data_IF_039477889721
#
_entry.id   IF_039477889721
#
_cell.length_a   1.000
_cell.length_b   1.000
_cell.length_c   1.000
_cell.angle_alpha   90.00
_cell.angle_beta   90.00
_cell.angle_gamma   90.00
#
_symmetry.space_group_name_H-M   'P 1'
#
loop_
_entity.id
_entity.type
_entity.pdbx_description
1 polymer ?
#
# COMPACT_ATOMS: atom_id res chain seq x y z
N UNK A 1 13.18 26.57 -41.51
CA UNK A 1 13.98 26.20 -40.38
C UNK A 1 13.49 24.93 -40.22
N UNK A 2 14.59 24.16 -40.04
CA UNK A 2 14.43 22.46 -40.32
C UNK A 2 13.18 22.27 -39.24
N UNK A 3 12.72 20.90 -39.12
CA UNK A 3 11.42 20.35 -38.07
C UNK A 3 12.57 19.50 -37.29
N UNK A 4 13.86 18.92 -37.68
CA UNK A 4 14.40 18.34 -37.32
C UNK A 4 15.40 19.22 -36.33
N UNK A 5 15.47 19.93 -36.72
CA UNK A 5 16.67 20.85 -35.68
C UNK A 5 15.75 21.84 -34.19
N UNK A 6 13.93 22.05 -34.57
CA UNK A 6 13.45 22.15 -33.58
C UNK A 6 13.13 21.03 -32.67
N UNK A 7 12.90 19.89 -32.94
CA UNK A 7 12.85 18.45 -32.22
C UNK A 7 14.39 18.57 -31.57
N UNK A 8 15.65 18.55 -32.24
CA UNK A 8 17.24 18.99 -31.70
C UNK A 8 17.00 19.49 -30.24
N UNK A 9 16.67 20.71 -30.45
CA UNK A 9 16.66 21.93 -29.46
C UNK A 9 15.42 21.43 -28.56
N UNK A 10 14.62 20.55 -28.56
CA UNK A 10 13.66 20.33 -27.24
C UNK A 10 14.03 19.02 -26.70
N UNK A 11 14.89 18.09 -27.68
CA UNK A 11 15.68 17.18 -27.32
C UNK A 11 16.35 17.49 -25.79
N UNK A 12 17.31 18.41 -26.28
CA UNK A 12 18.50 18.46 -25.68
C UNK A 12 18.17 20.08 -24.89
N UNK A 13 17.14 20.69 -24.26
CA UNK A 13 16.48 20.86 -23.32
C UNK A 13 16.28 20.15 -22.41
N UNK A 14 15.37 18.66 -22.52
CA UNK A 14 15.22 17.46 -22.19
C UNK A 14 16.43 16.79 -21.08
N UNK A 15 17.35 17.09 -21.71
CA UNK A 15 18.48 15.98 -21.11
C UNK A 15 19.47 17.95 -19.46
N UNK A 16 19.77 17.18 -18.97
CA UNK A 16 20.38 17.63 -17.55
C UNK A 16 19.50 18.54 -16.84
N UNK A 17 18.64 18.21 -16.15
CA UNK A 17 18.10 18.64 -14.77
C UNK A 17 18.30 17.62 -13.51
N UNK A 18 19.26 17.59 -13.27
CA UNK A 18 19.74 16.68 -12.07
C UNK A 18 18.45 16.95 -11.34
N UNK A 19 17.68 16.16 -10.33
CA UNK A 19 16.64 16.63 -9.36
C UNK A 19 17.32 17.54 -8.44
N UNK A 20 16.49 18.85 -8.81
CA UNK A 20 16.80 20.11 -7.62
C UNK A 20 16.74 19.83 -6.41
N UNK A 21 17.35 20.21 -5.30
CA UNK A 21 17.01 20.24 -4.03
C UNK A 21 15.84 20.83 -3.37
N UNK A 22 15.12 20.05 -3.12
CA UNK A 22 13.67 20.44 -2.72
C UNK A 22 14.38 21.92 -1.66
N UNK A 23 13.65 23.29 -1.02
CA UNK A 23 14.75 24.22 -0.36
C UNK A 23 13.20 24.58 0.13
N UNK A 24 12.91 24.34 1.67
CA UNK A 24 11.72 25.15 2.12
C UNK A 24 12.60 26.13 2.61
N UNK A 25 11.72 27.71 2.13
CA UNK A 25 12.34 28.84 2.85
C UNK A 25 11.59 29.75 3.53
N UNK A 26 10.09 29.02 4.13
CA UNK A 26 9.56 29.60 4.55
C UNK A 26 7.98 28.45 5.03
N UNK A 27 7.67 29.06 5.95
CA UNK A 27 6.02 28.73 6.26
C UNK A 27 5.22 29.34 7.53
N UNK A 28 4.45 29.86 6.69
CA UNK A 28 3.43 30.83 7.47
C UNK A 28 2.07 30.58 7.65
N UNK A 29 1.42 30.51 8.95
CA UNK A 29 -0.21 30.03 9.49
C UNK A 29 -0.91 31.24 8.73
N UNK A 30 -1.96 30.82 8.49
CA UNK A 30 -2.96 32.11 7.72
C UNK A 30 -3.54 32.70 9.09
N UNK A 31 -3.83 33.89 9.43
CA UNK A 31 -4.80 34.30 10.05
C UNK A 31 -6.20 33.98 10.78
N UNK A 32 -6.45 32.95 10.15
CA UNK A 32 -7.88 32.19 10.38
C UNK A 32 -7.04 30.83 10.90
N UNK A 33 -5.92 30.87 11.07
CA UNK A 33 -5.33 28.98 11.24
C UNK A 33 -5.75 27.82 10.97
N UNK A 34 -6.64 27.47 9.78
CA UNK A 34 -6.75 26.69 9.08
C UNK A 34 -6.09 26.13 8.00
N UNK A 35 -4.67 27.01 7.65
CA UNK A 35 -3.83 26.62 6.42
C UNK A 35 -2.67 26.98 6.80
N UNK A 36 -1.67 26.77 5.93
CA UNK A 36 -0.46 27.09 6.13
C UNK A 36 0.45 27.31 5.08
N UNK A 37 0.99 28.63 5.12
CA UNK A 37 1.74 28.86 3.39
C UNK A 37 3.07 28.30 3.92
N UNK A 38 3.53 27.73 2.60
CA UNK A 38 4.51 26.97 2.71
C UNK A 38 5.23 28.06 1.32
N UNK A 39 6.54 28.44 1.47
CA UNK A 39 7.66 29.18 0.29
C UNK A 39 8.36 28.11 0.22
N UNK A 40 9.07 28.36 -0.92
CA UNK A 40 10.31 27.47 -1.19
C UNK A 40 10.90 27.76 -2.71
N UNK A 41 11.48 26.32 -2.73
CA UNK A 41 12.00 26.12 -4.58
C UNK A 41 11.98 24.33 -4.66
N UNK A 42 11.20 24.34 -5.95
CA UNK A 42 11.29 22.86 -6.37
C UNK A 42 10.68 22.17 -5.98
N UNK A 43 9.55 22.29 -5.44
CA UNK A 43 8.23 21.55 -5.02
C UNK A 43 7.85 20.35 -5.63
N UNK A 44 7.96 20.37 -7.22
CA UNK A 44 7.93 19.22 -7.89
C UNK A 44 6.10 19.54 -8.29
N UNK A 45 5.23 18.63 -8.86
CA UNK A 45 4.42 19.17 -9.51
C UNK A 45 3.09 18.08 -8.73
N UNK A 46 3.66 17.24 -7.71
CA UNK A 46 2.49 16.30 -6.81
C UNK A 46 3.24 16.76 -5.59
N UNK A 47 4.34 17.97 -5.02
CA UNK A 47 4.50 17.41 -3.44
C UNK A 47 3.76 17.07 -2.24
N UNK A 48 4.21 15.89 -1.39
CA UNK A 48 3.63 15.57 -0.50
C UNK A 48 4.32 16.53 0.69
N UNK A 49 3.52 17.04 1.79
CA UNK A 49 3.63 18.02 2.63
C UNK A 49 3.34 17.24 3.99
N UNK A 50 3.84 17.31 5.06
CA UNK A 50 3.90 16.76 6.46
C UNK A 50 4.44 17.60 7.18
N UNK A 51 3.82 17.78 8.84
CA UNK A 51 3.92 18.44 9.76
C UNK A 51 3.97 17.56 10.83
N UNK A 52 5.43 17.84 11.51
CA UNK A 52 5.27 16.00 12.33
C UNK A 52 5.18 15.01 11.91
N UNK A 53 5.25 14.58 10.78
CA UNK A 53 4.92 12.91 10.27
C UNK A 53 3.59 12.86 9.89
N UNK A 54 2.91 14.41 10.10
CA UNK A 54 1.02 13.85 9.53
C UNK A 54 0.95 14.75 8.51
N UNK A 55 0.60 13.87 7.59
CA UNK A 55 0.55 14.40 6.60
C UNK A 55 -0.15 15.50 6.45
N UNK A 56 -0.13 16.72 5.31
CA UNK A 56 -1.54 17.98 5.20
C UNK A 56 -1.94 17.34 4.12
N UNK A 57 -3.42 17.78 3.99
CA UNK A 57 -3.98 17.77 2.63
C UNK A 57 -3.73 19.25 2.28
N UNK A 58 -3.38 19.09 0.59
CA UNK A 58 -2.48 20.24 0.08
C UNK A 58 -3.97 20.72 -0.65
N UNK A 59 -4.20 21.83 -0.29
CA UNK A 59 -5.31 23.00 -1.51
C UNK A 59 -4.42 23.76 -2.68
N UNK A 60 -3.36 24.43 -2.74
CA UNK A 60 -2.57 24.63 -4.07
C UNK A 60 -1.30 25.00 -3.60
N UNK A 61 -0.57 24.57 -5.11
CA UNK A 61 0.32 24.48 -5.78
C UNK A 61 1.15 25.25 -6.68
N UNK A 62 1.64 25.89 -6.14
CA UNK A 62 2.35 26.84 -7.34
C UNK A 62 4.36 26.31 -7.23
N UNK A 63 5.19 26.86 -8.16
CA UNK A 63 6.35 26.57 -8.43
C UNK A 63 7.11 26.96 -7.36
N UNK A 64 6.64 28.16 -6.33
CA UNK A 64 7.63 28.21 -5.45
C UNK A 64 6.92 28.79 -4.12
N UNK A 65 5.80 28.22 -4.31
CA UNK A 65 4.53 28.05 -2.72
C UNK A 65 3.33 27.00 -2.86
N UNK A 66 3.25 26.38 -2.10
CA UNK A 66 2.52 25.55 -1.65
C UNK A 66 1.16 26.23 -0.18
N UNK A 67 -0.01 25.97 -0.08
CA UNK A 67 -1.34 26.14 0.21
C UNK A 67 -1.39 24.66 0.94
N UNK A 68 -1.42 24.33 2.76
CA UNK A 68 -1.86 23.09 3.24
C UNK A 68 -2.52 23.68 4.07
N UNK A 69 -3.72 22.38 4.58
CA UNK A 69 -4.53 22.68 5.09
C UNK A 69 -4.14 21.81 6.12
N UNK A 70 -4.06 22.50 7.90
CA UNK A 70 -3.31 22.69 8.98
C UNK A 70 -3.83 23.17 9.89
N UNK A 71 -4.42 22.35 11.06
CA UNK A 71 -5.35 22.59 12.04
C UNK A 71 -4.42 23.39 13.02
N UNK A 72 -3.73 24.71 13.03
CA UNK A 72 -2.85 25.24 13.34
C UNK A 72 -3.40 26.28 14.39
N UNK A 73 -4.36 26.71 14.93
CA UNK A 73 -5.34 27.18 16.10
C UNK A 73 -5.32 25.83 17.26
N UNK A 74 -5.34 24.45 16.57
CA UNK A 74 -5.52 23.57 17.66
C UNK A 74 -3.90 22.91 18.30
N UNK A 75 -3.12 23.22 17.50
CA UNK A 75 -1.95 23.55 17.86
C UNK A 75 -1.30 23.29 19.04
N UNK A 76 -0.64 23.24 20.15
CA UNK A 76 -0.01 23.36 20.93
C UNK A 76 1.32 24.66 20.61
N UNK A 77 1.94 25.32 21.57
CA UNK A 77 3.06 26.31 21.36
C UNK A 77 4.25 25.29 21.32
N UNK A 78 4.72 25.33 20.22
CA UNK A 78 5.89 24.04 20.32
C UNK A 78 6.46 24.74 18.52
N UNK A 79 8.11 24.08 18.46
CA UNK A 79 8.27 23.57 17.36
C UNK A 79 8.02 22.28 16.77
N UNK A 80 7.76 22.67 15.38
CA UNK A 80 7.28 21.54 14.60
C UNK A 80 8.03 21.12 12.99
N UNK A 81 7.85 20.13 12.90
CA UNK A 81 8.88 19.64 11.63
C UNK A 81 8.67 19.73 10.09
N UNK A 82 8.38 20.38 9.28
CA UNK A 82 7.75 20.55 8.43
C UNK A 82 8.21 20.05 7.21
N UNK A 83 7.74 18.91 6.47
CA UNK A 83 8.85 18.44 5.50
C UNK A 83 7.94 17.95 4.10
N UNK A 84 8.62 18.33 3.31
CA UNK A 84 8.19 18.63 1.54
C UNK A 84 8.91 17.69 0.87
N UNK A 85 8.32 17.20 0.35
CA UNK A 85 8.91 15.98 -0.93
C UNK A 85 7.91 16.04 -1.93
N UNK A 86 9.07 15.65 -3.34
CA UNK A 86 8.38 15.25 -4.60
C UNK A 86 8.60 13.89 -5.07
N UNK A 87 9.39 13.32 -4.13
CA UNK A 87 9.74 12.13 -4.48
C UNK A 87 10.84 11.35 -3.88
N UNK A 88 11.50 10.32 -3.96
CA UNK A 88 11.94 9.60 -2.59
C UNK A 88 13.66 9.65 -2.13
N UNK A 89 14.01 10.50 -2.76
CA UNK A 89 15.55 10.80 -2.79
C UNK A 89 15.65 11.80 -2.19
N UNK A 90 16.89 11.78 -1.33
CA UNK A 90 17.10 12.89 -0.35
C UNK A 90 17.25 14.46 -0.80
N UNK A 91 17.94 14.62 -1.87
CA UNK A 91 17.22 15.96 -2.96
C UNK A 91 15.91 16.04 -3.50
N UNK A 92 14.85 15.33 -3.29
CA UNK A 92 13.75 15.85 -3.68
C UNK A 92 12.71 15.57 -2.34
N UNK A 93 13.57 16.22 -0.98
CA UNK A 93 13.24 16.33 0.12
C UNK A 93 13.49 17.65 0.87
N UNK A 94 12.73 18.42 1.78
CA UNK A 94 13.55 19.64 2.42
C UNK A 94 12.31 19.63 3.40
N UNK A 95 13.27 20.28 4.31
CA UNK A 95 12.39 20.11 5.65
C UNK A 95 12.17 21.63 6.00
N UNK A 96 11.68 22.15 7.14
CA UNK A 96 11.88 23.57 8.05
C UNK A 96 11.24 22.99 9.32
N UNK A 97 11.52 23.98 10.31
CA UNK A 97 10.94 24.67 11.47
C UNK A 97 10.17 25.39 11.63
N UNK A 98 9.09 25.16 11.45
CA UNK A 98 7.90 25.98 11.63
C UNK A 98 7.73 25.80 13.72
N UNK A 99 7.72 27.40 14.17
CA UNK A 99 7.68 27.64 15.21
C UNK A 99 6.20 28.28 15.32
N UNK A 100 5.15 27.51 16.83
CA UNK A 100 4.27 27.88 16.32
C UNK A 100 4.03 29.11 18.31
N UNK A 101 3.70 29.92 18.66
CA UNK A 101 4.10 30.77 19.68
C UNK A 101 4.14 31.94 19.93
N UNK A 102 4.18 32.91 21.13
CA UNK A 102 4.26 33.83 20.67
C UNK A 102 5.90 34.79 20.20
N UNK A 103 5.65 35.44 19.08
CA UNK A 103 6.25 36.53 18.24
C UNK A 103 7.36 37.02 18.79
N UNK A 104 8.03 36.54 19.52
CA UNK A 104 9.23 37.28 20.47
C UNK A 104 10.61 36.10 19.96
N UNK A 105 10.84 35.57 19.34
CA UNK A 105 12.65 35.34 19.29
C UNK A 105 12.38 34.65 17.27
N UNK A 106 13.34 35.80 17.12
CA UNK A 106 13.95 35.51 15.59
C UNK A 106 14.65 35.36 15.37
N UNK A 107 15.24 33.55 15.34
CA UNK A 107 16.35 34.06 15.10
C UNK A 107 16.47 32.30 14.07
N UNK A 108 16.20 32.80 13.04
CA UNK A 108 16.96 31.49 11.67
C UNK A 108 18.07 30.89 12.53
N UNK A 109 18.55 29.95 12.19
CA UNK A 109 19.61 28.73 12.12
C UNK A 109 19.35 27.75 11.50
N UNK A 110 20.04 28.47 10.41
CA UNK A 110 19.99 26.81 9.55
C UNK A 110 21.10 25.94 10.36
N UNK A 111 20.90 25.22 10.67
CA UNK A 111 22.06 23.87 11.38
C UNK A 111 21.54 22.36 10.91
N UNK A 112 22.76 22.02 10.45
CA UNK A 112 22.94 20.71 9.76
C UNK A 112 23.48 19.71 10.38
N UNK A 113 22.69 20.04 11.96
CA UNK A 113 23.14 19.17 12.87
C UNK A 113 22.49 18.98 14.19
N UNK A 114 21.31 18.80 13.64
CA UNK A 114 20.17 18.01 14.57
C UNK A 114 19.97 16.88 15.06
N UNK A 115 20.75 16.38 15.99
CA UNK A 115 20.63 14.71 15.96
C UNK A 115 18.61 14.47 15.84
N UNK A 116 18.50 13.36 15.03
CA UNK A 116 17.50 12.93 14.34
C UNK A 116 17.21 12.69 16.21
N UNK A 117 15.56 13.41 15.79
CA UNK A 117 14.47 13.02 16.68
C UNK A 117 14.43 11.37 17.43
N UNK A 118 15.22 11.14 17.97
CA UNK A 118 15.04 9.36 18.80
C UNK A 118 13.54 9.63 18.96
N UNK A 119 12.61 8.18 18.18
CA UNK A 119 11.75 7.77 18.76
C UNK A 119 12.02 6.61 19.84
N UNK A 120 12.83 7.09 20.68
CA UNK A 120 13.18 6.17 21.77
C UNK A 120 12.87 6.64 23.29
N UNK A 121 11.32 6.31 23.60
CA UNK A 121 11.06 5.99 25.34
C UNK A 121 11.33 4.32 24.95
N UNK A 122 12.47 3.48 25.87
CA UNK A 122 12.21 2.46 26.10
C UNK A 122 10.70 2.03 26.25
N UNK A 123 10.38 0.85 25.94
CA UNK A 123 8.69 0.73 26.89
C UNK A 123 8.07 0.52 28.35
N UNK A 124 9.26 0.85 28.88
CA UNK A 124 9.19 1.11 30.69
C UNK A 124 9.59 2.34 31.15
N UNK A 125 9.81 3.30 30.19
CA UNK A 125 10.09 4.89 30.36
C UNK A 125 8.80 5.27 30.70
N UNK A 126 8.94 6.29 31.79
CA UNK A 126 7.43 6.68 32.22
C UNK A 126 7.25 7.80 31.08
N UNK A 127 6.03 7.90 30.61
CA UNK A 127 5.27 8.57 30.01
C UNK A 127 4.48 9.70 31.19
N UNK A 128 3.74 9.43 32.53
CA UNK A 128 3.64 10.81 33.56
C UNK A 128 3.35 9.54 34.68
N UNK A 129 3.05 10.69 35.65
CA UNK A 129 2.87 10.36 36.85
C UNK A 129 1.72 10.95 37.90
N UNK A 130 0.68 10.12 38.01
CA UNK A 130 -0.52 10.74 38.99
C UNK A 130 -0.38 10.22 40.11
N UNK A 131 -0.13 10.80 41.72
CA UNK A 131 0.69 10.20 42.66
C UNK A 131 1.29 9.28 43.00
N UNK A 132 1.48 8.49 43.03
CA UNK A 132 2.05 7.10 43.08
C UNK A 132 2.45 5.95 42.10
N UNK A 133 1.05 6.30 40.91
CA UNK A 133 0.79 5.69 40.02
C UNK A 133 2.02 5.88 39.08
N UNK A 134 2.56 5.13 38.38
CA UNK A 134 3.18 5.44 37.29
C UNK A 134 2.45 4.82 36.21
N UNK A 135 2.60 5.87 35.20
CA UNK A 135 1.93 5.79 33.86
C UNK A 135 3.33 5.52 32.81
N UNK A 136 3.68 4.36 31.82
CA UNK A 136 4.77 3.86 30.93
C UNK A 136 4.31 3.85 29.66
N UNK A 137 5.03 4.15 28.80
CA UNK A 137 5.06 4.32 27.03
C UNK A 137 4.24 3.33 26.62
N UNK A 138 4.37 2.10 27.32
CA UNK A 138 3.95 0.54 27.13
C UNK A 138 2.80 0.82 27.62
N UNK A 139 2.10 1.45 28.58
CA UNK A 139 0.68 1.48 28.76
C UNK A 139 -0.21 2.44 28.32
N UNK A 140 0.64 3.90 27.46
CA UNK A 140 -0.20 4.34 26.50
C UNK A 140 -0.12 3.71 25.16
N UNK A 141 1.05 3.09 24.85
CA UNK A 141 1.06 2.66 23.66
C UNK A 141 -0.16 1.33 23.49
N UNK A 142 -0.70 0.30 24.88
CA UNK A 142 -1.38 -0.16 25.36
C UNK A 142 -3.50 -0.03 24.67
N UNK A 143 -3.09 1.40 25.98
CA UNK A 143 -4.73 2.24 25.41
C UNK A 143 -4.45 2.83 23.94
N UNK A 144 -3.90 3.15 23.19
CA UNK A 144 -4.18 3.66 21.77
C UNK A 144 -4.90 2.65 21.06
N UNK A 145 -3.97 1.32 21.63
CA UNK A 145 -3.95 0.24 20.23
C UNK A 145 -5.82 -0.17 20.79
N UNK A 146 -6.05 -0.44 22.15
CA UNK A 146 -7.70 -0.25 22.55
C UNK A 146 -8.27 0.70 21.68
N UNK A 147 -7.99 2.06 22.22
CA UNK A 147 -8.96 3.19 21.50
C UNK A 147 -8.98 3.28 20.06
N UNK A 148 -7.98 3.36 19.79
CA UNK A 148 -8.31 3.72 17.89
C UNK A 148 -6.55 2.15 17.54
N UNK A 149 -7.90 1.34 17.01
CA UNK A 149 -6.82 0.06 16.78
C UNK A 149 -6.37 0.35 15.31
N UNK A 150 -7.02 1.46 14.19
CA UNK A 150 -6.98 1.11 12.90
C UNK A 150 -5.51 2.34 13.03
N UNK A 151 -5.51 3.00 13.43
CA UNK A 151 -4.79 4.04 13.59
C UNK A 151 -3.26 4.07 14.26
N UNK A 152 -3.07 3.31 15.38
CA UNK A 152 -2.19 2.53 15.79
C UNK A 152 -1.28 1.49 14.64
N UNK A 153 -2.50 0.48 13.89
CA UNK A 153 -1.55 -0.02 12.93
C UNK A 153 -1.16 0.18 12.13
N UNK A 154 -1.73 1.32 11.46
CA UNK A 154 -1.78 1.88 10.11
C UNK A 154 -0.31 3.06 10.93
N UNK A 155 0.11 3.21 11.78
CA UNK A 155 1.46 4.33 11.96
C UNK A 155 2.40 3.05 12.19
N UNK A 156 2.51 1.51 12.76
CA UNK A 156 3.01 0.51 12.98
C UNK A 156 4.37 0.36 11.61
N UNK A 157 2.81 0.33 10.86
CA UNK A 157 2.98 -0.69 9.23
C UNK A 157 3.75 0.49 8.43
N UNK A 158 3.62 1.53 8.79
CA UNK A 158 4.33 3.57 8.15
C UNK A 158 5.96 3.00 8.47
N UNK A 159 5.87 3.13 9.70
CA UNK A 159 7.02 2.69 9.95
C UNK A 159 8.34 1.60 9.83
N UNK A 160 7.37 -0.11 9.64
CA UNK A 160 7.53 -0.93 9.04
C UNK A 160 8.19 -0.66 7.54
N UNK A 161 7.04 -0.33 6.85
CA UNK A 161 7.69 -0.21 5.34
C UNK A 161 8.93 1.17 4.92
N UNK A 162 8.76 2.31 5.84
CA UNK A 162 10.35 2.70 6.19
C UNK A 162 11.41 2.22 6.29
N UNK A 163 11.42 1.23 7.13
CA UNK A 163 12.34 0.47 7.69
C UNK A 163 12.80 -0.28 6.71
N UNK A 164 11.64 -1.05 6.20
CA UNK A 164 12.03 -1.96 5.25
C UNK A 164 12.32 -1.54 4.15
N UNK A 165 12.10 0.07 3.19
CA UNK A 165 12.50 0.35 1.92
C UNK A 165 14.46 0.51 2.47
N UNK A 166 14.56 1.40 3.35
CA UNK A 166 15.58 1.39 3.96
C UNK A 166 17.00 0.14 3.90
N UNK A 167 16.95 -0.69 4.52
CA UNK A 167 16.97 -2.30 4.32
C UNK A 167 16.98 -2.57 3.41
N UNK A 168 15.96 -2.31 2.39
CA UNK A 168 16.63 -3.28 0.77
C UNK A 168 17.47 -2.23 0.41
N UNK A 169 17.39 -1.09 0.29
CA UNK A 169 18.42 -0.50 -0.19
C UNK A 169 19.85 -0.31 0.31
N UNK A 170 20.39 -0.13 1.53
CA UNK A 170 21.42 -0.46 2.23
C UNK A 170 21.86 -2.09 1.98
N UNK A 171 20.79 -3.26 1.32
CA UNK A 171 21.45 -4.66 1.25
C UNK A 171 21.42 -4.67 -0.54
N UNK A 172 21.07 -4.10 -1.10
CA UNK A 172 21.57 -3.44 -2.51
C UNK A 172 22.73 -2.55 -2.81
N UNK A 173 23.28 -1.98 -1.94
CA UNK A 173 24.15 -1.31 -2.04
C UNK A 173 25.69 -2.24 -1.72
N UNK A 174 24.93 -2.84 -0.48
CA UNK A 174 26.54 -3.85 -0.11
C UNK A 174 26.88 -4.84 -1.41
N UNK A 175 25.56 -5.32 -1.63
CA UNK A 175 25.44 -6.66 -2.52
C UNK A 175 26.51 -5.70 -3.84
N UNK A 176 25.99 -5.06 -4.16
CA UNK A 176 26.33 -4.38 -5.52
C UNK A 176 28.26 -3.85 -4.74
N UNK A 177 28.06 -3.39 -3.85
CA UNK A 177 29.89 -3.15 -3.21
C UNK A 177 31.12 -4.20 -3.77
N UNK A 178 29.95 -5.44 -3.26
CA UNK A 178 30.88 -6.84 -3.30
C UNK A 178 30.96 -7.36 -4.58
N UNK A 179 30.22 -6.96 -5.12
CA UNK A 179 29.93 -7.80 -6.49
C UNK A 179 31.14 -6.87 -7.55
N UNK A 180 30.69 -5.30 -7.11
CA UNK A 180 32.31 -4.89 -7.86
C UNK A 180 33.50 -4.67 -7.80
N UNK A 181 33.55 -5.19 -6.37
CA UNK A 181 35.26 -5.39 -5.65
C UNK A 181 35.83 -6.27 -5.94
N UNK A 182 34.49 -7.21 -6.45
CA UNK A 182 34.73 -8.99 -6.71
C UNK A 182 35.65 -8.74 -8.64
N UNK A 183 35.28 -8.17 -9.00
CA UNK A 183 35.45 -7.97 -10.14
C UNK A 183 36.69 -6.87 -10.57
N UNK A 184 36.82 -6.00 -9.65
CA UNK A 184 38.00 -4.86 -9.65
C UNK A 184 37.52 -3.85 -10.28
N UNK A 185 35.92 -3.57 -10.05
CA UNK A 185 35.42 -2.55 -10.66
C UNK A 185 34.54 -1.28 -9.65
N UNK A 186 34.64 -0.37 -9.47
CA UNK A 186 33.80 0.96 -9.22
C UNK A 186 32.22 0.09 -9.53
N UNK A 187 31.51 0.57 -8.12
CA UNK A 187 29.81 0.03 -8.21
C UNK A 187 29.31 0.82 -9.50
N UNK A 188 29.67 2.22 -9.74
CA UNK A 188 29.01 2.58 -11.25
C UNK A 188 29.59 1.67 -12.30
N UNK A 189 30.77 1.84 -12.69
CA UNK A 189 30.96 0.81 -13.29
C UNK A 189 30.55 -0.77 -13.82
N UNK A 190 30.05 -1.25 -12.64
CA UNK A 190 29.63 -2.38 -12.38
C UNK A 190 28.22 -2.23 -13.04
N UNK A 191 27.37 -1.33 -12.80
CA UNK A 191 25.82 -0.95 -12.67
C UNK A 191 25.96 -0.20 -14.90
N UNK A 192 27.02 0.52 -15.11
CA UNK A 192 27.07 0.25 -16.94
C UNK A 192 27.21 -0.45 -17.55
N UNK A 193 27.44 -1.77 -17.06
CA UNK A 193 27.97 -2.44 -17.85
C UNK A 193 27.03 -4.01 -17.92
N UNK A 194 26.14 -3.84 -16.52
CA UNK A 194 25.17 -4.82 -15.90
C UNK A 194 23.49 -4.76 -16.05
N UNK A 195 23.44 -2.93 -16.66
CA UNK A 195 22.03 -2.84 -16.52
C UNK A 195 21.41 -2.67 -17.51
N UNK A 196 22.10 -2.24 -18.99
CA UNK A 196 21.89 -2.86 -19.92
C UNK A 196 21.75 -4.38 -20.45
N UNK A 197 22.23 -4.64 -19.60
CA UNK A 197 22.10 -6.58 -20.22
C UNK A 197 20.57 -7.26 -19.40
N UNK A 198 20.19 -5.67 -18.40
CA UNK A 198 18.83 -6.53 -18.37
C UNK A 198 17.68 -5.71 -17.98
N UNK A 199 18.04 -5.03 -19.28
CA UNK A 199 16.68 -3.85 -19.66
C UNK A 199 16.04 -4.98 -20.38
N UNK A 200 14.22 -5.11 -19.80
CA UNK A 200 13.52 -5.52 -19.70
C UNK A 200 12.47 -4.59 -20.98
N UNK A 201 12.31 -4.81 -22.22
CA UNK A 201 11.28 -4.53 -23.04
C UNK A 201 9.80 -4.79 -22.59
N UNK A 202 9.42 -3.85 -22.00
CA UNK A 202 7.85 -3.75 -21.94
C UNK A 202 6.92 -4.31 -22.83
N UNK A 203 6.12 -5.50 -22.50
CA UNK A 203 5.38 -6.32 -23.31
C UNK A 203 4.02 -5.51 -23.30
N UNK A 204 3.43 -6.07 -24.84
CA UNK A 204 2.45 -5.00 -25.19
C UNK A 204 1.17 -5.05 -24.49
N UNK A 205 1.05 -6.39 -23.34
CA UNK A 205 -0.07 -5.95 -22.53
C UNK A 205 -0.03 -5.45 -21.18
N UNK A 206 1.58 -4.74 -21.08
CA UNK A 206 1.34 -4.37 -20.01
C UNK A 206 0.90 -2.88 -19.98
N UNK A 207 1.19 -2.44 -22.19
CA UNK A 207 0.59 -0.26 -22.65
C UNK A 207 -0.64 -1.00 -22.70
N UNK A 208 -1.79 -2.23 -22.62
CA UNK A 208 -2.96 -1.67 -22.93
C UNK A 208 -3.71 -2.02 -21.44
N UNK A 209 -3.10 -3.10 -20.71
CA UNK A 209 -3.33 -2.73 -19.10
C UNK A 209 -3.36 -1.65 -18.39
N UNK A 210 -2.31 -0.65 -18.81
CA UNK A 210 -1.89 0.50 -18.53
C UNK A 210 -3.09 1.61 -18.99
N UNK A 211 -3.66 1.48 -20.32
CA UNK A 211 -4.41 2.10 -21.05
C UNK A 211 -6.11 1.55 -20.10
N UNK A 212 -6.54 0.50 -19.96
CA UNK A 212 -7.09 0.16 -19.38
C UNK A 212 -8.02 1.06 -17.48
N UNK A 213 -6.41 0.52 -17.04
CA UNK A 213 -6.48 1.54 -15.84
C UNK A 213 -6.91 3.07 -15.92
N UNK A 214 -6.60 3.21 -16.81
CA UNK A 214 -6.47 5.11 -17.12
C UNK A 214 -8.24 5.40 -17.19
N UNK A 215 -8.90 4.32 -17.41
CA UNK A 215 -10.80 4.40 -17.70
C UNK A 215 -10.89 5.74 -18.08
N UNK A 216 -11.47 7.01 -17.59
CA UNK A 216 -12.13 8.15 -18.32
C UNK A 216 -11.25 9.05 -18.82
N UNK A 217 -9.78 8.73 -17.76
CA UNK A 217 -8.96 9.63 -18.04
C UNK A 217 -8.19 9.90 -19.23
N UNK A 218 -8.66 8.85 -19.91
CA UNK A 218 -8.29 8.70 -21.62
C UNK A 218 -9.01 10.39 -22.34
N UNK A 219 -9.88 10.47 -21.71
CA UNK A 219 -11.07 11.63 -22.24
C UNK A 219 -11.37 11.46 -23.80
N UNK A 220 -12.07 10.33 -23.88
CA UNK A 220 -12.09 9.08 -25.24
C UNK A 220 -11.14 9.23 -26.19
N UNK A 221 -10.03 9.40 -25.69
CA UNK A 221 -8.33 8.99 -27.01
C UNK A 221 -8.56 7.68 -26.61
N UNK A 222 -8.48 6.95 -27.84
CA UNK A 222 -8.13 5.26 -28.03
C UNK A 222 -6.95 4.79 -27.93
N UNK A 223 -6.85 3.54 -27.09
CA UNK A 223 -5.39 2.70 -26.90
C UNK A 223 -4.68 2.84 -28.22
N UNK A 224 -4.81 2.70 -29.65
CA UNK A 224 -3.86 3.56 -30.53
C UNK A 224 -2.94 4.48 -30.59
N UNK A 225 -4.12 5.50 -30.58
CA UNK A 225 -3.43 6.86 -30.06
C UNK A 225 -2.66 7.24 -28.89
N UNK A 226 -3.24 6.66 -27.96
CA UNK A 226 -1.95 6.79 -26.74
C UNK A 226 -0.72 5.89 -26.61
N UNK A 227 -1.12 4.69 -27.17
CA UNK A 227 -0.30 3.36 -27.23
C UNK A 227 1.49 3.86 -27.28
N UNK A 228 1.42 4.89 -28.30
CA UNK A 228 3.20 5.20 -28.69
C UNK A 228 3.63 6.61 -26.87
N UNK A 229 2.76 7.32 -26.68
CA UNK A 229 2.89 8.07 -25.41
C UNK A 229 2.85 6.73 -24.13
N UNK A 230 2.03 6.09 -23.93
CA UNK A 230 2.24 4.91 -22.95
C UNK A 230 3.39 4.03 -22.91
N UNK A 231 3.98 3.47 -23.93
CA UNK A 231 4.53 2.69 -24.21
C UNK A 231 6.22 3.70 -23.94
N UNK A 232 6.39 4.89 -24.44
CA UNK A 232 7.57 5.63 -23.89
C UNK A 232 7.42 5.88 -21.72
N UNK A 233 6.24 6.20 -21.63
CA UNK A 233 6.43 6.43 -20.14
C UNK A 233 6.77 5.05 -19.46
N UNK A 234 6.13 4.02 -19.56
CA UNK A 234 6.60 2.88 -19.12
C UNK A 234 8.05 1.98 -19.37
N UNK A 235 8.69 2.43 -20.44
CA UNK A 235 10.26 2.50 -20.69
C UNK A 235 11.07 3.58 -19.70
N UNK A 236 10.49 4.95 -19.95
CA UNK A 236 10.84 5.75 -18.82
C UNK A 236 10.78 5.30 -17.41
N UNK A 237 10.12 4.76 -17.20
CA UNK A 237 10.15 4.40 -15.28
C UNK A 237 10.81 3.11 -14.95
N UNK A 238 10.84 2.45 -16.12
CA UNK A 238 11.27 0.85 -15.91
C UNK A 238 12.68 0.60 -16.02
N UNK A 239 13.43 1.43 -16.90
CA UNK A 239 14.67 0.89 -17.41
C UNK A 239 15.66 0.74 -16.75
N UNK A 240 16.32 2.09 -15.63
CA UNK A 240 17.45 1.65 -15.09
C UNK A 240 17.23 1.03 -13.68
N UNK A 241 15.72 1.73 -12.99
CA UNK A 241 15.63 1.04 -11.39
C UNK A 241 15.24 -0.14 -11.60
N UNK A 242 14.54 -0.89 -12.68
CA UNK A 242 13.70 -2.67 -12.44
C UNK A 242 14.71 -3.43 -12.71
N UNK A 243 15.77 -3.22 -14.02
CA UNK A 243 17.16 -3.63 -14.38
C UNK A 243 18.42 -3.53 -13.32
N UNK A 244 18.64 -2.65 -12.20
CA UNK A 244 19.03 -2.75 -11.17
C UNK A 244 18.32 -3.02 -9.84
N UNK A 245 16.97 -3.23 -9.88
CA UNK A 245 16.77 -4.66 -8.90
C UNK A 245 16.17 -5.64 -9.17
N UNK A 246 16.53 -6.18 -10.75
CA UNK A 246 16.13 -7.20 -10.89
C UNK A 246 18.13 -8.13 -10.87
N UNK A 247 19.12 -7.27 -11.07
CA UNK A 247 20.57 -7.65 -10.54
C UNK A 247 20.69 -8.10 -9.31
N UNK A 248 20.07 -6.74 -8.73
CA UNK A 248 20.24 -7.15 -6.93
C UNK A 248 19.66 -8.56 -6.64
N UNK A 249 18.38 -8.60 -6.98
CA UNK A 249 18.11 -9.71 -6.70
C UNK A 249 18.58 -11.14 -7.08
N UNK A 250 18.74 -11.49 -9.08
CA UNK A 250 19.90 -12.30 -8.70
C UNK A 250 21.29 -12.40 -7.78
N UNK A 251 21.61 -11.14 -7.59
CA UNK A 251 22.91 -11.64 -6.47
C UNK A 251 22.40 -11.74 -5.03
N UNK A 252 21.16 -11.84 -4.65
CA UNK A 252 20.63 -12.29 -4.05
C UNK A 252 20.47 -13.75 -3.61
N UNK A 253 19.76 -13.94 -4.52
CA UNK A 253 20.12 -15.32 -4.98
C UNK A 253 21.17 -16.47 -5.11
N UNK A 254 22.33 -16.00 -5.95
CA UNK A 254 23.56 -16.67 -5.73
C UNK A 254 24.41 -16.44 -4.75
N UNK A 255 24.42 -15.21 -3.94
CA UNK A 255 24.94 -14.89 -2.78
C UNK A 255 24.77 -15.95 -1.68
N UNK A 256 23.66 -16.54 -1.55
CA UNK A 256 22.76 -17.29 -0.53
C UNK A 256 23.39 -16.22 1.65
N UNK A 257 23.87 -15.12 1.01
CA UNK A 257 24.18 -14.47 2.15
C UNK A 257 23.43 -13.03 2.95
N UNK A 258 22.68 -12.55 1.58
CA UNK A 258 21.93 -11.55 1.89
C UNK A 258 20.67 -12.11 2.82
N UNK A 259 20.27 -11.78 3.95
CA UNK A 259 18.87 -11.75 4.86
C UNK A 259 18.58 -11.14 5.16
N UNK A 260 17.15 -10.69 5.31
CA UNK A 260 16.48 -9.50 6.16
C UNK A 260 15.55 -10.28 6.80
N UNK A 261 15.63 -10.06 8.15
CA UNK A 261 14.88 -10.23 9.70
C UNK A 261 14.16 -9.43 10.47
N UNK A 262 13.97 -8.20 8.77
CA UNK A 262 12.47 -7.64 9.80
C UNK A 262 11.37 -8.09 9.44
N UNK A 263 10.82 -8.13 10.58
CA UNK A 263 9.50 -8.65 10.81
C UNK A 263 8.38 -7.54 10.54
N UNK A 264 7.68 -8.08 9.36
CA UNK A 264 6.32 -6.89 9.03
C UNK A 264 5.14 -7.29 10.27
N UNK A 265 4.25 -5.99 10.38
CA UNK A 265 3.92 -6.17 11.76
C UNK A 265 2.25 -7.17 11.11
N UNK A 266 1.84 -8.10 12.48
CA UNK A 266 1.20 -8.51 12.40
C UNK A 266 -0.94 -8.48 13.12
N UNK A 267 -1.62 -8.94 12.68
CA UNK A 267 -3.15 -8.49 13.61
C UNK A 267 -3.63 -10.11 13.70
N UNK A 268 -3.97 -10.63 15.09
CA UNK A 268 -4.47 -11.50 15.21
C UNK A 268 -5.74 -11.55 14.43
N UNK A 269 -6.05 -12.10 13.52
CA UNK A 269 -7.77 -12.43 12.96
C UNK A 269 -7.96 -13.81 13.53
N UNK A 270 -9.43 -12.84 13.86
CA UNK A 270 -10.28 -13.77 14.69
C UNK A 270 -10.86 -14.64 13.75
N UNK A 271 -10.85 -15.98 13.86
CA UNK A 271 -11.62 -17.35 13.57
C UNK A 271 -13.06 -17.51 13.60
N UNK A 272 -13.87 -17.57 13.14
CA UNK A 272 -15.36 -17.76 13.29
C UNK A 272 -15.38 -18.96 12.67
N UNK A 273 -16.58 -19.87 13.21
CA UNK A 273 -17.08 -20.83 12.66
C UNK A 273 -18.68 -20.30 11.58
N UNK A 274 -18.20 -19.20 11.48
CA UNK A 274 -18.90 -18.28 10.17
C UNK A 274 -18.72 -18.25 9.01
N UNK A 275 -16.87 -18.20 9.46
CA UNK A 275 -16.51 -17.63 8.18
C UNK A 275 -15.62 -18.85 7.39
N UNK A 276 -16.34 -18.96 6.08
CA UNK A 276 -15.79 -19.76 4.92
C UNK A 276 -14.50 -19.99 4.17
N UNK A 277 -14.22 -21.10 4.58
CA UNK A 277 -13.04 -21.76 4.48
C UNK A 277 -12.52 -22.90 3.25
N UNK A 278 -11.18 -22.56 2.45
CA UNK A 278 -11.20 -23.51 1.67
C UNK A 278 -9.79 -24.02 1.84
N UNK A 279 -8.76 -25.42 1.52
CA UNK A 279 -8.14 -25.83 1.30
C UNK A 279 -8.22 -26.58 3.37
N UNK A 280 -6.77 -27.01 3.87
CA UNK A 280 -6.55 -28.04 4.80
C UNK A 280 -6.53 -26.68 6.63
N UNK A 281 -7.06 -27.51 7.37
CA UNK A 281 -7.12 -26.94 8.48
C UNK A 281 -5.72 -26.84 9.18
N UNK A 282 -4.87 -27.56 9.21
CA UNK A 282 -3.39 -27.24 9.12
C UNK A 282 -2.26 -26.82 8.36
N UNK A 283 -2.83 -25.90 7.33
CA UNK A 283 -2.06 -25.68 6.49
C UNK A 283 -1.13 -24.58 7.21
N UNK A 284 -0.49 -24.31 7.14
CA UNK A 284 0.93 -23.13 7.65
C UNK A 284 0.72 -22.46 7.15
N UNK A 285 0.01 -21.32 5.70
CA UNK A 285 -0.58 -20.42 5.51
C UNK A 285 -1.75 -20.12 5.74
N UNK A 286 -2.36 -19.22 6.69
CA UNK A 286 -3.64 -18.59 6.16
C UNK A 286 -3.73 -17.55 5.61
N UNK A 287 -4.80 -17.75 4.31
CA UNK A 287 -5.16 -16.76 3.88
C UNK A 287 -6.46 -16.04 3.94
N UNK A 288 -6.21 -14.73 4.63
CA UNK A 288 -7.60 -14.02 4.88
C UNK A 288 -7.79 -13.13 3.66
N UNK A 289 -9.40 -13.44 2.62
CA UNK A 289 -9.60 -12.46 2.19
C UNK A 289 -10.94 -11.84 2.47
N UNK A 290 -10.30 -10.63 2.82
CA UNK A 290 -11.89 -9.62 2.57
C UNK A 290 -12.37 -9.25 1.26
N UNK A 291 -13.59 -9.45 0.68
CA UNK A 291 -14.06 -9.38 -0.44
C UNK A 291 -15.54 -8.47 -0.45
N UNK A 292 -15.96 -8.67 -1.29
CA UNK A 292 -17.63 -8.01 -1.95
C UNK A 292 -17.78 -8.73 -2.99
N UNK A 293 -18.87 -9.42 -3.12
CA UNK A 293 -19.18 -10.19 -3.91
C UNK A 293 -19.74 -9.55 -5.27
N UNK A 294 -20.40 -8.31 -5.02
CA UNK A 294 -20.54 -7.22 -5.62
C UNK A 294 -19.47 -6.71 -6.68
N UNK A 295 -17.71 -6.64 -6.30
CA UNK A 295 -16.98 -5.84 -7.13
C UNK A 295 -16.46 -6.78 -8.01
N UNK A 296 -16.37 -5.95 -9.03
CA UNK A 296 -15.37 -6.53 -10.14
C UNK A 296 -13.89 -6.74 -10.26
N UNK A 297 -13.38 -5.99 -9.37
CA UNK A 297 -11.99 -5.96 -8.50
C UNK A 297 -11.86 -7.39 -7.36
N UNK A 298 -13.14 -7.80 -6.90
CA UNK A 298 -12.48 -8.96 -6.14
C UNK A 298 -12.79 -10.10 -7.12
N UNK A 299 -14.31 -10.19 -8.03
CA UNK A 299 -13.97 -11.42 -8.87
C UNK A 299 -12.96 -11.59 -9.98
N UNK A 300 -12.15 -10.71 -10.34
CA UNK A 300 -10.89 -10.90 -11.13
C UNK A 300 -10.06 -12.31 -9.43
N UNK A 301 -9.77 -11.52 -8.47
CA UNK A 301 -9.51 -12.58 -7.81
C UNK A 301 -10.04 -13.83 -7.47
N UNK A 302 -11.47 -14.05 -7.05
CA UNK A 302 -12.44 -15.10 -6.78
C UNK A 302 -11.59 -16.60 -7.80
N UNK A 303 -11.68 -15.73 -8.77
CA UNK A 303 -10.95 -17.20 -9.98
C UNK A 303 -9.94 -17.74 -9.71
N UNK A 304 -8.76 -17.07 -8.96
CA UNK A 304 -7.79 -17.38 -8.19
C UNK A 304 -7.84 -19.04 -7.39
N UNK A 305 -8.33 -18.37 -7.09
CA UNK A 305 -8.25 -19.34 -5.25
C UNK A 305 -8.48 -20.65 -5.14
N UNK A 306 -8.93 -21.46 -5.89
CA UNK A 306 -9.38 -22.81 -6.32
C UNK A 306 -8.17 -22.79 -6.53
N UNK A 307 -7.22 -22.77 -7.53
CA UNK A 307 -5.98 -22.71 -8.70
C UNK A 307 -5.24 -22.74 -7.23
N UNK A 308 -5.20 -21.73 -6.28
CA UNK A 308 -4.38 -21.46 -5.33
C UNK A 308 -3.76 -22.47 -4.59
N UNK A 309 -5.09 -23.16 -3.81
CA UNK A 309 -5.26 -24.35 -2.94
C UNK A 309 -4.72 -25.29 -3.30
N UNK A 310 -4.82 -25.35 -4.58
CA UNK A 310 -4.75 -26.69 -5.49
C UNK A 310 -2.81 -26.54 -5.47
N UNK A 311 -2.56 -25.03 -6.00
CA UNK A 311 -1.09 -25.49 -6.81
C UNK A 311 -0.48 -25.47 -5.23
N UNK A 312 -0.66 -25.57 -3.89
CA UNK A 312 -0.11 -25.49 -2.84
C UNK A 312 0.16 -26.57 -2.00
N UNK A 313 -0.87 -27.06 -2.29
CA UNK A 313 -1.20 -28.75 -1.73
C UNK A 313 -1.31 -29.10 -0.43
N UNK A 314 -2.49 -28.45 0.07
CA UNK A 314 -2.54 -28.48 1.98
C UNK A 314 -1.89 -27.59 2.45
N UNK A 315 -0.45 -27.12 1.78
CA UNK A 315 0.07 -25.80 2.63
C UNK A 315 -0.64 -24.47 2.64
N UNK A 316 -1.80 -23.98 1.92
CA UNK A 316 -2.75 -22.77 1.87
C UNK A 316 -3.88 -23.02 2.31
N UNK A 317 -4.56 -22.34 3.56
CA UNK A 317 -6.02 -22.18 3.77
C UNK A 317 -6.36 -21.02 3.40
N UNK A 318 -7.32 -20.94 2.30
CA UNK A 318 -8.47 -19.24 2.24
C UNK A 318 -9.29 -19.48 3.67
N UNK A 319 -9.48 -18.10 3.79
CA UNK A 319 -10.30 -17.61 4.84
C UNK A 319 -11.37 -16.64 3.75
N UNK A 320 -12.55 -16.88 4.07
CA UNK A 320 -13.34 -15.55 3.52
C UNK A 320 -13.69 -14.84 4.72
N UNK A 321 -13.76 -13.36 4.18
CA UNK A 321 -14.45 -12.49 5.04
C UNK A 321 -15.18 -11.10 4.35
N UNK A 322 -16.69 -11.29 4.61
CA UNK A 322 -17.24 -10.51 3.79
C UNK A 322 -17.02 -8.62 3.78
N UNK A 323 -16.71 -8.47 3.12
CA UNK A 323 -16.61 -6.28 3.43
C UNK A 323 -17.40 -6.11 2.61
N UNK A 324 -18.81 -5.52 2.75
CA UNK A 324 -20.01 -5.22 1.53
C UNK A 324 -19.76 -3.61 1.06
N UNK A 325 -18.61 -3.08 0.79
CA UNK A 325 -18.30 -1.66 0.34
C UNK A 325 -18.94 -1.02 -0.83
N UNK A 326 -19.08 -2.01 -2.24
CA UNK A 326 -19.32 -1.32 -3.27
C UNK A 326 -20.85 -0.63 -3.53
N UNK A 327 -21.64 -0.97 -2.90
CA UNK A 327 -22.91 -0.23 -3.21
C UNK A 327 -23.90 -0.77 -2.41
N UNK A 328 -25.66 -0.32 -2.67
CA UNK A 328 -26.23 -1.25 -2.21
C UNK A 328 -26.77 -2.79 -2.38
N UNK A 329 -26.32 -3.35 -3.33
CA UNK A 329 -26.86 -4.69 -3.01
C UNK A 329 -25.54 -5.40 -2.29
N UNK A 330 -24.28 -4.89 -1.90
CA UNK A 330 -23.79 -5.99 -1.25
C UNK A 330 -23.78 -6.35 -0.51
N UNK A 331 -24.19 -5.45 0.91
CA UNK A 331 -25.01 -6.12 1.85
C UNK A 331 -25.48 -7.23 1.54
N UNK A 332 -26.75 -7.34 0.69
CA UNK A 332 -27.78 -8.34 0.64
C UNK A 332 -27.19 -9.47 -0.32
N UNK A 333 -25.92 -9.49 -0.92
CA UNK A 333 -25.00 -10.61 -1.53
C UNK A 333 -24.70 -11.11 -0.40
N UNK A 334 -23.87 -10.50 0.79
CA UNK A 334 -23.02 -11.20 1.72
C UNK A 334 -24.25 -11.89 2.73
N UNK A 335 -25.03 -11.03 3.17
CA UNK A 335 -25.73 -12.08 3.90
C UNK A 335 -26.62 -13.16 3.23
N UNK A 336 -26.76 -12.93 2.16
CA UNK A 336 -26.91 -14.24 0.87
C UNK A 336 -26.26 -15.33 0.99
N UNK A 337 -24.57 -15.20 1.06
CA UNK A 337 -23.50 -15.98 0.78
C UNK A 337 -23.55 -16.58 2.47
N UNK A 338 -23.48 -16.04 3.68
CA UNK A 338 -23.97 -16.41 4.82
C UNK A 338 -25.01 -17.50 4.98
N UNK A 339 -26.12 -17.07 4.60
CA UNK A 339 -27.23 -17.96 4.56
C UNK A 339 -26.64 -19.47 3.25
N UNK A 340 -25.62 -19.18 2.53
CA UNK A 340 -25.50 -20.36 1.91
C UNK A 340 -23.95 -21.10 2.83
N UNK A 341 -23.42 -20.62 3.16
CA UNK A 341 -22.28 -20.83 4.47
C UNK A 341 -23.03 -21.59 5.59
N UNK A 342 -23.77 -21.19 5.91
CA UNK A 342 -24.59 -22.51 7.36
C UNK A 342 -25.32 -23.66 6.85
N UNK A 343 -24.99 -23.85 5.73
CA UNK A 343 -25.13 -25.22 4.82
C UNK A 343 -24.71 -25.97 4.05
N UNK A 344 -23.12 -25.26 4.11
CA UNK A 344 -22.10 -26.00 3.72
C UNK A 344 -21.87 -25.99 2.30
N UNK A 345 -22.51 -24.29 1.77
CA UNK A 345 -22.55 -24.42 0.17
C UNK A 345 -21.89 -23.07 0.13
N UNK A 346 -21.01 -22.54 0.71
CA UNK A 346 -20.51 -21.27 0.03
C UNK A 346 -19.83 -21.18 -1.01
N UNK A 347 -18.83 -21.92 -1.04
CA UNK A 347 -18.06 -21.85 -2.48
C UNK A 347 -18.69 -22.17 -3.59
N UNK A 348 -19.76 -22.89 -3.56
CA UNK A 348 -20.96 -23.42 -4.90
C UNK A 348 -21.59 -22.17 -5.03
N UNK A 349 -22.31 -21.31 -3.94
CA UNK A 349 -22.61 -19.90 -4.18
C UNK A 349 -21.68 -19.08 -4.60
N UNK A 350 -20.55 -18.77 -4.31
CA UNK A 350 -19.81 -17.79 -4.15
C UNK A 350 -19.35 -17.72 -5.96
N UNK A 351 -19.46 -18.82 -6.40
CA UNK A 351 -18.58 -18.97 -7.62
C UNK A 351 -19.78 -18.99 -8.64
N UNK A 352 -21.34 -18.88 -8.16
CA UNK A 352 -22.23 -18.98 -9.10
C UNK A 352 -22.72 -17.22 -8.87
N UNK A 353 -22.48 -16.69 -8.01
CA UNK A 353 -22.36 -15.32 -7.80
C UNK A 353 -21.11 -14.28 -8.39
N UNK A 354 -20.02 -14.42 -8.67
CA UNK A 354 -18.95 -13.81 -8.73
C UNK A 354 -18.39 -14.22 -10.26
N UNK A 355 -18.18 -15.55 -10.40
CA UNK A 355 -17.76 -16.05 -11.67
C UNK A 355 -18.47 -15.66 -13.29
N UNK A 356 -19.81 -15.32 -13.27
CA UNK A 356 -20.27 -15.34 -14.63
C UNK A 356 -20.34 -13.45 -14.92
N UNK A 357 -19.73 -13.19 -15.73
CA UNK A 357 -19.62 -11.45 -16.02
C UNK A 357 -21.47 -11.08 -15.46
N UNK A 358 -20.91 -9.68 -15.42
CA UNK A 358 -22.63 -8.78 -14.98
C UNK A 358 -22.72 -8.61 -14.04
N UNK A 359 -23.59 -7.70 -13.47
CA UNK A 359 -24.17 -7.28 -12.33
C UNK A 359 -24.89 -8.32 -11.60
N UNK A 360 -24.53 -7.91 -9.96
CA UNK A 360 -24.97 -8.88 -9.44
C UNK A 360 -26.42 -8.31 -8.66
N UNK A 361 -27.34 -8.41 -8.78
CA UNK A 361 -28.85 -8.13 -8.64
C UNK A 361 -29.62 -9.12 -7.91
N UNK A 362 -31.12 -9.45 -7.15
CA UNK A 362 -31.32 -9.85 -6.13
C UNK A 362 -31.64 -11.27 -6.89
N UNK A 363 -31.86 -11.30 -8.55
CA UNK A 363 -32.19 -12.35 -9.44
C UNK A 363 -31.40 -13.08 -9.94
N UNK A 364 -29.84 -12.26 -9.58
CA UNK A 364 -29.48 -13.47 -9.70
C UNK A 364 -28.57 -14.25 -8.63
N UNK A 365 -28.65 -13.35 -7.37
CA UNK A 365 -28.47 -14.39 -5.87
C UNK A 365 -29.65 -15.11 -5.80
N UNK A 366 -30.74 -14.94 -6.15
CA UNK A 366 -31.39 -16.48 -6.25
C UNK A 366 -31.10 -17.45 -7.11
N UNK A 367 -30.87 -17.17 -8.08
CA UNK A 367 -30.54 -18.09 -9.36
C UNK A 367 -29.20 -18.81 -8.84
N UNK A 368 -28.31 -18.28 -8.51
CA UNK A 368 -26.62 -18.72 -7.73
C UNK A 368 -27.42 -19.75 -6.63
N UNK A 369 -28.48 -19.55 -5.82
CA UNK A 369 -28.44 -20.66 -4.52
C UNK A 369 -29.19 -21.68 -5.57
N UNK A 370 -29.89 -21.44 -6.34
CA UNK A 370 -29.97 -23.16 -7.24
C UNK A 370 -29.04 -23.47 -8.02
N UNK A 371 -28.40 -22.69 -8.38
CA UNK A 371 -27.21 -23.62 -8.96
C UNK A 371 -26.12 -24.17 -7.99
N UNK A 372 -26.12 -23.76 -6.75
CA UNK A 372 -25.17 -23.87 -5.95
C UNK A 372 -26.00 -25.46 -4.67
N UNK A 373 -26.73 -25.89 -5.42
CA UNK A 373 -28.25 -26.69 -4.87
C UNK A 373 -28.59 -26.44 -3.88
N UNK A 374 -29.43 -25.14 -3.28
CA UNK A 374 -29.82 -24.79 -2.07
C UNK A 374 -31.16 -25.30 -2.12
N UNK A 375 -31.96 -25.33 -1.07
CA UNK A 375 -33.22 -25.26 -0.84
C UNK A 375 -33.57 -24.10 -0.60
N UNK A 376 -34.95 -23.70 -1.66
CA UNK A 376 -35.07 -22.38 -2.43
C UNK A 376 -36.01 -21.83 -1.18
N UNK A 377 -36.78 -22.53 -0.46
CA UNK A 377 -37.85 -21.82 0.63
C UNK A 377 -36.76 -21.65 1.69
N UNK A 378 -36.06 -22.46 2.29
CA UNK A 378 -35.15 -22.23 3.51
C UNK A 378 -34.03 -20.83 3.14
N UNK A 379 -33.88 -21.13 1.99
CA UNK A 379 -32.48 -20.31 1.73
C UNK A 379 -33.63 -18.80 1.64
N UNK A 380 -34.81 -18.38 1.01
CA UNK A 380 -35.08 -16.85 0.60
C UNK A 380 -35.83 -16.59 2.09
N UNK A 381 -36.17 -17.78 3.31
CA UNK A 381 -36.49 -17.45 4.20
C UNK A 381 -35.22 -16.86 5.22
N UNK A 382 -34.59 -17.09 4.97
CA UNK A 382 -32.80 -16.85 5.66
C UNK A 382 -32.35 -15.15 5.30
N UNK A 383 -32.33 -15.08 4.11
CA UNK A 383 -32.06 -13.62 3.41
C UNK A 383 -33.32 -12.69 3.97
N UNK A 384 -34.64 -13.22 3.59
CA UNK A 384 -35.72 -12.35 4.30
C UNK A 384 -35.27 -11.77 5.75
N UNK A 385 -35.12 -13.04 6.59
CA UNK A 385 -34.74 -12.68 7.79
C UNK A 385 -34.04 -12.12 8.54
N UNK A 386 -32.94 -11.92 7.48
CA UNK A 386 -31.51 -11.22 7.62
C UNK A 386 -30.94 -11.74 8.68
N UNK A 387 -30.82 -13.13 8.88
CA UNK A 387 -30.63 -14.06 9.78
C UNK A 387 -28.88 -13.83 10.32
N UNK A 388 -27.82 -13.21 9.40
CA UNK A 388 -26.34 -12.98 9.38
C UNK A 388 -25.97 -11.69 9.43
N UNK A 389 -27.36 -10.55 9.35
CA UNK A 389 -26.96 -9.13 9.76
C UNK A 389 -25.67 -8.71 10.75
N UNK A 390 -25.49 -9.57 11.43
CA UNK A 390 -24.73 -9.08 12.96
C UNK A 390 -23.61 -9.24 11.94
N UNK A 391 -23.04 -11.26 11.79
CA UNK A 391 -22.02 -11.59 11.10
C UNK A 391 -21.95 -10.62 10.35
N UNK A 392 -22.52 -9.91 9.37
CA UNK A 392 -21.63 -9.19 8.44
C UNK A 392 -21.26 -7.66 8.84
N UNK A 393 -22.04 -7.44 9.87
CA UNK A 393 -21.63 -6.24 10.68
C UNK A 393 -20.23 -6.34 11.30
N UNK A 394 -19.90 -7.38 11.92
CA UNK A 394 -18.63 -8.28 13.24
C UNK A 394 -17.62 -7.92 11.69
N UNK A 395 -17.68 -8.51 10.57
CA UNK A 395 -16.99 -8.95 9.30
C UNK A 395 -16.09 -7.28 9.60
N UNK A 396 -17.26 -5.98 9.31
CA UNK A 396 -17.19 -4.94 8.84
C UNK A 396 -16.24 -4.10 9.79
N UNK A 397 -16.70 -4.07 11.06
CA UNK A 397 -16.12 -3.93 12.20
C UNK A 397 -14.65 -4.26 12.65
N UNK A 398 -14.75 -5.66 11.86
CA UNK A 398 -13.23 -6.40 12.09
C UNK A 398 -12.31 -6.09 11.64
N UNK A 399 -12.62 -5.23 9.72
CA UNK A 399 -11.84 -4.81 8.71
C UNK A 399 -11.49 -3.33 9.26
N UNK A 400 -12.42 -2.79 9.88
CA UNK A 400 -11.75 -1.37 10.09
C UNK A 400 -10.78 -1.20 11.47
N UNK A 401 -11.35 -2.09 12.17
CA UNK A 401 -9.91 -2.10 13.27
C UNK A 401 -8.48 -2.19 12.76
N UNK A 402 -8.21 -3.73 11.60
CA UNK A 402 -7.26 -3.72 10.69
C UNK A 402 -7.18 -3.05 9.74
N UNK A 403 -7.70 -1.82 9.85
CA UNK A 403 -7.57 -0.04 8.97
C UNK A 403 -7.68 -1.22 7.28
N UNK A 404 -8.63 -2.13 6.93
CA UNK A 404 -8.76 -2.56 5.75
C UNK A 404 -10.08 -1.62 5.05
N UNK A 405 -10.09 -0.49 4.03
CA UNK A 405 -10.84 0.45 3.86
C UNK A 405 -11.24 -0.04 1.88
N UNK A 406 -10.66 -0.79 1.30
CA UNK A 406 -11.02 -1.63 0.32
C UNK A 406 -11.33 -3.08 -0.36
N UNK A 407 -11.30 -3.46 -1.26
CA UNK A 407 -11.88 -5.06 -1.88
C UNK A 407 -11.12 -5.21 -2.96
N UNK A 408 -10.40 -5.65 -3.59
CA UNK A 408 -9.87 -7.37 -1.71
C UNK A 408 -9.03 -6.83 -1.54
N UNK A 409 -9.28 -7.10 -0.61
CA UNK A 409 -8.00 -7.17 0.68
C UNK A 409 -7.59 -8.54 0.91
N UNK A 410 -6.19 -8.52 1.58
CA UNK A 410 -5.80 -9.80 1.85
C UNK A 410 -4.83 -9.75 2.89
N UNK A 411 -4.83 -10.69 3.70
CA UNK A 411 -3.84 -10.84 5.00
C UNK A 411 -3.29 -12.14 4.94
N UNK A 412 -2.17 -12.43 5.32
CA UNK A 412 -1.37 -13.52 5.14
C UNK A 412 -0.52 -13.73 6.44
N UNK A 413 -1.32 -14.96 7.38
CA UNK A 413 -0.64 -15.03 8.56
C UNK A 413 -0.70 -13.62 9.67
N UNK A 414 -1.91 -13.00 9.39
CA UNK A 414 -2.36 -11.71 9.73
C UNK A 414 -1.43 -10.80 9.43
N UNK A 415 -0.31 -10.74 8.24
CA UNK A 415 0.25 -9.41 7.90
C UNK A 415 -0.77 -8.94 6.59
N UNK A 416 -0.85 -7.61 6.26
CA UNK A 416 -1.68 -7.00 5.45
C UNK A 416 -0.88 -7.43 4.16
N UNK A 417 -0.90 -7.88 2.99
CA UNK A 417 -0.52 -7.86 1.65
C UNK A 417 -0.48 -6.73 1.15
N UNK A 418 0.35 -6.68 0.31
CA UNK A 418 0.53 -4.82 -0.54
C UNK A 418 -0.50 -4.83 -1.58
N UNK A 419 -0.90 -3.88 -1.96
CA UNK A 419 -1.79 -3.47 -3.42
C UNK A 419 -1.38 -4.22 -4.40
N UNK A 420 -2.33 -5.15 -4.67
CA UNK A 420 -2.03 -6.37 -6.13
C UNK A 420 -2.06 -4.75 -7.23
N UNK A 421 -0.07 -4.85 -7.95
CA UNK A 421 -0.14 -4.15 -9.23
C UNK A 421 -1.28 -4.39 -10.25
N UNK A 422 -1.83 -3.27 -10.86
CA UNK A 422 -2.50 -3.84 -12.12
C UNK A 422 -2.35 -4.28 -13.35
N UNK A 423 -0.83 -4.48 -13.56
CA UNK A 423 -0.83 -5.72 -14.87
C UNK A 423 -0.40 -7.05 -14.38
N UNK A 424 -0.09 -7.05 -12.48
CA UNK A 424 -0.05 -8.46 -12.09
C UNK A 424 -1.45 -9.51 -12.51
N UNK A 425 -1.18 -10.44 -12.66
CA UNK A 425 -2.41 -11.89 -12.87
C UNK A 425 -2.52 -12.20 -11.44
N UNK A 426 -3.99 -11.98 -10.64
CA UNK A 426 -4.26 -11.98 -9.63
C UNK A 426 -3.71 -13.59 -8.87
N UNK A 427 -3.80 -14.52 -9.62
CA UNK A 427 -2.91 -15.73 -9.19
C UNK A 427 -1.73 -15.81 -8.74
N UNK A 428 -1.13 -15.11 -9.87
CA UNK A 428 0.64 -14.34 -9.91
C UNK A 428 0.80 -13.76 -8.57
N UNK A 429 -0.17 -12.54 -8.26
CA UNK A 429 -0.23 -11.96 -7.06
C UNK A 429 -0.02 -12.91 -5.88
N UNK A 430 -0.96 -13.44 -5.78
CA UNK A 430 -1.37 -14.62 -4.58
C UNK A 430 -0.55 -15.28 -4.51
N UNK A 431 -0.16 -15.96 -5.48
CA UNK A 431 1.14 -17.45 -5.41
C UNK A 431 2.79 -16.49 -4.68
N UNK A 432 2.83 -15.25 -4.75
CA UNK A 432 4.01 -14.67 -4.73
C UNK A 432 3.79 -13.86 -2.91
N UNK A 433 2.68 -14.24 -2.74
CA UNK A 433 2.92 -13.30 -1.27
C UNK A 433 2.49 -14.72 -0.48
N UNK A 434 2.08 -16.06 -1.03
CA UNK A 434 2.30 -16.90 0.08
C UNK A 434 3.67 -17.50 0.09
N UNK A 435 3.89 -17.57 -1.33
CA UNK A 435 5.72 -17.80 -1.50
C UNK A 435 6.58 -17.02 -0.82
N UNK A 436 6.44 -16.01 -0.72
CA UNK A 436 6.98 -15.01 0.54
C UNK A 436 7.42 -15.53 1.54
N UNK A 437 5.45 -16.00 2.38
CA UNK A 437 5.19 -16.12 3.44
C UNK A 437 5.70 -17.76 4.10
N UNK A 438 5.55 -18.26 3.16
CA UNK A 438 6.51 -20.14 3.50
C UNK A 438 7.80 -19.46 3.74
N UNK A 439 8.57 -19.14 2.86
CA UNK A 439 9.84 -18.90 2.73
C UNK A 439 10.39 -18.06 4.27
N UNK A 440 9.66 -17.00 4.66
CA UNK A 440 9.43 -16.45 6.13
C UNK A 440 9.53 -17.77 7.09
N UNK A 441 8.74 -18.46 6.85
CA UNK A 441 8.65 -19.55 7.94
C UNK A 441 10.18 -20.28 7.98
N UNK A 442 10.30 -20.72 7.00
CA UNK A 442 11.87 -21.26 6.71
C UNK A 442 13.13 -21.06 7.77
N UNK A 443 13.56 -19.43 7.33
CA UNK A 443 14.26 -18.54 7.74
C UNK A 443 14.10 -18.36 9.69
N UNK A 444 14.74 -18.84 10.63
CA UNK A 444 14.69 -18.67 11.63
C UNK A 444 16.24 -18.19 11.79
N UNK A 445 15.89 -17.25 12.71
CA UNK A 445 17.12 -15.94 12.81
C UNK A 445 18.26 -16.89 14.02
#
# INVERSE_FOLDING_TARGET
>A
MNLAVLLALIVSLLFAQQPKQVVVTGAVPDAAGGSLTITGENFGFVPFVTLNLVPLTIDAVGGNRIVAVAPIKSMPAGTYVLTVSYGPSPQETGSFQLVLGDANDSRSQSSSDVPAPSISGASTDAAARVADRVITVADVDREWQRRDPAGYLGLIRQLYDNRRRIVDVMVADELLAREAASRGLTTEALLKEEIPKRTITMPESAVVSLYQSLGDLTRGATLEQMKPALRAWLERISEPEVAKMNYVEELMKVSARAEVFLAPPRVQVDRTPQDATLGSDSAPVVLVAFGDLVSASYARFAQAFSKLTETFDGRVRLVFKNLPLVGPGSIAAAEAAQCANARGRFWQYHNAVVLPPGAVDAVRLKQAAADAGLDRAAFDACVERRQYQSVIKDAIDEAARYGIKSVPSFLVNGRLAPDPPPFLPPFDFLKRVVEEELSRQTRKP
#
